data_IF_296401226073
#
_entry.id   IF_296401226073
#
_cell.length_a   1.000
_cell.length_b   1.000
_cell.length_c   1.000
_cell.angle_alpha   90.00
_cell.angle_beta   90.00
_cell.angle_gamma   90.00
#
_symmetry.space_group_name_H-M   'P 1'
#
loop_
_entity.id
_entity.type
_entity.pdbx_description
1 polymer ?
#
# COMPACT_ATOMS: atom_id res chain seq x y z
N UNK A 1 -82.87 9.76 -38.89
CA UNK A 1 -82.75 8.85 -39.86
C UNK A 1 -81.37 8.52 -40.26
N UNK A 2 -80.86 7.63 -40.21
CA UNK A 2 -79.95 7.03 -40.72
C UNK A 2 -78.73 7.68 -40.58
N UNK A 3 -77.76 6.87 -40.87
CA UNK A 3 -77.17 5.06 -40.76
C UNK A 3 -75.64 5.36 -40.13
N UNK A 4 -75.33 4.30 -40.00
CA UNK A 4 -74.98 2.86 -40.13
C UNK A 4 -73.33 3.13 -40.70
N UNK A 5 -72.60 2.32 -40.21
CA UNK A 5 -71.82 1.19 -40.51
C UNK A 5 -69.83 1.88 -41.03
N UNK A 6 -69.36 1.25 -39.68
CA UNK A 6 -68.10 0.56 -40.35
C UNK A 6 -67.15 0.08 -39.34
N UNK A 7 -67.01 -1.09 -38.70
CA UNK A 7 -66.67 -1.76 -38.52
C UNK A 7 -64.76 -1.76 -39.48
N UNK A 8 -63.81 -1.54 -38.32
CA UNK A 8 -62.48 -1.98 -39.05
C UNK A 8 -61.56 -2.69 -38.07
N UNK A 9 -60.65 -3.59 -38.80
CA UNK A 9 -59.98 -4.52 -37.50
C UNK A 9 -59.08 -3.62 -36.93
N UNK A 10 -58.88 -3.95 -35.52
CA UNK A 10 -57.74 -4.02 -34.95
C UNK A 10 -56.20 -4.79 -35.60
N UNK A 11 -55.62 -4.74 -35.47
CA UNK A 11 -54.48 -5.61 -35.94
C UNK A 11 -53.86 -5.61 -35.17
N UNK A 12 -53.68 -6.42 -34.04
CA UNK A 12 -52.88 -6.45 -32.72
C UNK A 12 -51.21 -6.61 -33.44
N UNK A 13 -50.47 -5.62 -33.77
CA UNK A 13 -49.03 -6.45 -33.64
C UNK A 13 -48.39 -6.36 -32.47
N UNK A 14 -48.46 -7.93 -32.34
CA UNK A 14 -47.11 -8.47 -31.00
C UNK A 14 -46.35 -7.79 -31.23
N UNK A 15 -45.47 -6.60 -31.09
CA UNK A 15 -44.25 -6.64 -30.79
C UNK A 15 -43.20 -7.68 -29.53
N UNK A 16 -42.49 -7.99 -30.32
CA UNK A 16 -41.51 -9.09 -29.42
C UNK A 16 -40.14 -8.33 -29.07
N UNK A 17 -40.52 -7.84 -27.94
CA UNK A 17 -39.43 -7.00 -27.24
C UNK A 17 -38.40 -8.34 -26.77
N UNK A 18 -36.93 -8.19 -27.33
CA UNK A 18 -36.31 -9.11 -27.08
C UNK A 18 -35.22 -8.53 -26.01
N UNK A 19 -35.55 -8.75 -25.03
CA UNK A 19 -34.37 -8.47 -23.61
C UNK A 19 -33.28 -8.78 -23.85
N UNK A 20 -31.98 -8.11 -24.43
CA UNK A 20 -31.28 -9.32 -24.32
C UNK A 20 -30.33 -8.42 -23.02
N UNK A 21 -30.74 -9.48 -22.25
CA UNK A 21 -30.26 -9.71 -20.95
C UNK A 21 -28.51 -9.77 -21.58
N UNK A 22 -27.97 -8.24 -21.01
CA UNK A 22 -26.38 -8.44 -20.93
C UNK A 22 -26.01 -9.21 -20.08
N UNK A 23 -25.00 -10.42 -19.90
CA UNK A 23 -24.40 -10.89 -19.26
C UNK A 23 -23.33 -10.11 -19.18
N UNK A 24 -22.63 -9.39 -17.78
CA UNK A 24 -21.49 -9.17 -17.91
C UNK A 24 -21.22 -7.64 -16.72
N UNK A 25 -21.58 -7.79 -15.60
CA UNK A 25 -21.59 -6.98 -14.63
C UNK A 25 -21.32 -7.39 -13.53
N UNK A 26 -20.03 -8.08 -13.03
CA UNK A 26 -19.33 -8.37 -11.58
C UNK A 26 -19.64 -6.70 -10.81
N UNK A 27 -19.76 -6.62 -9.45
CA UNK A 27 -19.90 -5.41 -9.12
C UNK A 27 -19.12 -4.84 -9.40
N UNK A 28 -19.50 -3.58 -9.70
CA UNK A 28 -18.16 -2.58 -9.73
C UNK A 28 -17.65 -2.08 -8.60
N UNK A 29 -16.51 -2.25 -8.55
CA UNK A 29 -15.72 -1.62 -7.36
C UNK A 29 -15.37 0.02 -7.65
N UNK A 30 -15.84 0.95 -7.17
CA UNK A 30 -15.74 2.68 -7.02
C UNK A 30 -13.63 2.66 -7.35
N UNK A 31 -13.75 3.65 -8.04
CA UNK A 31 -12.47 3.90 -8.76
C UNK A 31 -11.55 4.54 -7.20
N UNK A 32 -10.58 4.34 -7.32
CA UNK A 32 -9.92 4.78 -6.46
C UNK A 32 -9.90 6.41 -6.19
N UNK A 33 -10.37 6.79 -5.11
CA UNK A 33 -10.65 8.18 -4.76
C UNK A 33 -8.70 8.84 -4.66
N UNK A 34 -8.72 10.01 -4.82
CA UNK A 34 -7.57 10.45 -4.42
C UNK A 34 -8.19 11.38 -2.79
N UNK A 35 -7.79 10.16 -1.47
CA UNK A 35 -7.96 10.56 -0.18
C UNK A 35 -6.58 11.38 -0.08
N UNK A 36 -6.57 12.64 0.51
CA UNK A 36 -5.73 13.34 1.28
C UNK A 36 -5.47 13.10 2.47
N UNK A 37 -3.79 12.16 2.14
CA UNK A 37 -2.96 11.68 3.02
C UNK A 37 -2.03 12.64 3.85
N UNK A 38 -2.28 13.55 4.90
CA UNK A 38 -1.43 13.89 5.53
C UNK A 38 0.20 13.18 6.14
N UNK A 39 1.16 13.90 5.07
CA UNK A 39 2.36 13.07 5.58
C UNK A 39 2.74 12.83 6.88
N UNK A 40 2.84 11.86 7.46
CA UNK A 40 3.76 11.83 8.84
C UNK A 40 5.05 12.09 8.90
N UNK A 41 5.56 13.23 8.98
CA UNK A 41 6.95 13.40 8.59
C UNK A 41 7.91 12.72 9.34
N UNK A 42 7.65 11.86 10.33
CA UNK A 42 8.71 11.01 10.98
C UNK A 42 8.34 9.51 10.76
N UNK A 43 9.48 8.82 10.37
CA UNK A 43 10.26 7.58 9.92
C UNK A 43 10.14 7.32 11.88
N UNK A 44 8.96 5.62 11.57
CA UNK A 44 8.77 5.02 12.99
C UNK A 44 9.85 3.64 12.07
N UNK A 45 10.53 3.17 13.17
CA UNK A 45 11.67 1.96 13.42
C UNK A 45 10.56 0.48 13.10
N UNK A 46 10.62 0.44 12.23
CA UNK A 46 10.32 -1.19 12.61
C UNK A 46 11.02 -2.78 12.58
N UNK A 47 10.19 -4.07 12.58
CA UNK A 47 11.21 -5.13 12.47
C UNK A 47 11.71 -5.35 11.31
N UNK A 48 13.38 -5.53 11.72
CA UNK A 48 14.12 -5.83 10.51
C UNK A 48 14.93 -4.67 9.91
N UNK A 49 14.36 -3.67 10.28
CA UNK A 49 15.30 -2.17 10.33
C UNK A 49 16.56 -2.84 10.72
N UNK A 50 18.07 -2.03 9.65
CA UNK A 50 19.25 -1.83 10.27
C UNK A 50 19.89 -0.58 11.19
N UNK A 51 20.14 -0.75 12.69
CA UNK A 51 20.31 0.96 12.96
C UNK A 51 21.76 0.72 13.58
N UNK A 52 22.10 2.24 12.97
CA UNK A 52 23.53 2.26 12.97
C UNK A 52 23.93 3.17 14.29
N UNK A 53 23.90 2.71 15.35
CA UNK A 53 24.09 3.46 17.06
C UNK A 53 25.65 3.89 16.95
N UNK A 54 25.79 5.32 17.11
CA UNK A 54 26.81 6.22 17.39
C UNK A 54 26.99 6.65 18.94
N UNK A 55 27.69 6.27 19.68
CA UNK A 55 27.84 6.83 21.15
C UNK A 55 28.88 7.74 20.80
N UNK A 56 28.88 8.96 21.01
CA UNK A 56 29.55 9.97 20.89
C UNK A 56 30.70 9.62 22.07
N UNK A 57 32.38 9.98 22.17
CA UNK A 57 33.62 9.35 22.40
C UNK A 57 33.53 7.69 23.32
N UNK A 58 32.68 7.04 22.49
CA UNK A 58 32.54 5.52 23.01
C UNK A 58 32.85 4.83 21.84
N UNK A 59 33.92 4.70 21.56
CA UNK A 59 33.50 3.75 20.02
C UNK A 59 33.08 2.07 20.12
N UNK A 60 33.83 1.70 21.65
CA UNK A 60 33.20 0.63 21.87
C UNK A 60 31.69 0.10 22.28
N UNK A 61 31.43 0.87 22.49
CA UNK A 61 29.61 0.85 22.41
C UNK A 61 28.81 1.59 20.82
N UNK A 62 29.07 1.77 19.83
CA UNK A 62 28.95 2.54 18.98
C UNK A 62 28.91 1.06 17.89
N UNK A 63 27.84 0.78 17.37
CA UNK A 63 27.65 -0.36 16.52
C UNK A 63 26.25 -0.60 15.34
N UNK A 64 26.76 -1.08 14.41
CA UNK A 64 24.94 -1.68 13.68
C UNK A 64 24.22 -3.06 14.30
N UNK A 65 23.41 -2.69 14.45
CA UNK A 65 22.40 -3.14 14.58
C UNK A 65 21.20 -3.95 14.27
N UNK A 66 20.49 -4.76 13.60
CA UNK A 66 19.44 -5.20 13.16
C UNK A 66 18.45 -5.05 14.37
N UNK A 67 16.96 -4.34 14.21
CA UNK A 67 15.41 -4.52 14.49
C UNK A 67 15.47 -6.36 15.26
N UNK A 68 15.26 -7.05 15.76
CA UNK A 68 14.89 -7.95 16.16
C UNK A 68 13.51 -8.28 15.71
N UNK A 69 12.89 -9.35 15.06
CA UNK A 69 11.47 -9.11 14.74
C UNK A 69 10.05 -8.93 15.89
N UNK A 70 10.66 -9.13 17.45
CA UNK A 70 10.11 -9.07 18.44
C UNK A 70 10.14 -7.27 18.62
N UNK A 71 10.30 -6.46 17.71
CA UNK A 71 10.98 -5.28 17.54
C UNK A 71 11.98 -4.77 19.07
N UNK A 72 12.74 -5.17 18.92
CA UNK A 72 13.92 -4.70 19.83
C UNK A 72 14.86 -5.06 19.60
N UNK A 73 15.91 -4.36 20.25
CA UNK A 73 17.43 -4.24 20.12
C UNK A 73 18.29 -4.15 20.97
N UNK A 74 19.88 -4.62 21.44
CA UNK A 74 20.79 -5.36 21.65
C UNK A 74 21.95 -4.50 21.33
N UNK A 75 22.51 -3.74 22.76
CA UNK A 75 23.65 -3.44 22.18
C UNK A 75 24.75 -3.23 23.53
N UNK A 76 26.27 -3.23 23.47
CA UNK A 76 26.87 -2.92 24.77
C UNK A 76 25.97 -2.24 25.75
N UNK A 77 26.05 -2.83 27.07
CA UNK A 77 25.60 -2.45 28.67
C UNK A 77 24.26 -2.18 28.61
N UNK A 78 22.97 -1.87 26.91
CA UNK A 78 21.97 -1.80 27.17
C UNK A 78 20.71 -3.04 26.18
N UNK A 79 20.25 -4.05 27.15
CA UNK A 79 19.41 -5.24 26.57
C UNK A 79 18.35 -5.06 26.56
N UNK A 80 17.68 -5.31 25.43
CA UNK A 80 15.89 -5.74 24.98
C UNK A 80 15.35 -4.43 25.46
N UNK A 81 15.93 -3.11 24.44
CA UNK A 81 15.26 -2.15 24.46
C UNK A 81 14.43 -2.00 23.24
N UNK A 82 13.30 -1.73 23.37
CA UNK A 82 12.14 -1.62 22.44
C UNK A 82 12.21 -0.44 21.55
N UNK A 83 12.70 -0.66 20.04
CA UNK A 83 13.03 0.43 19.43
C UNK A 83 11.85 0.50 17.95
N UNK A 84 11.27 -0.74 18.19
CA UNK A 84 9.93 -1.01 16.64
C UNK A 84 8.83 0.04 17.48
N UNK A 85 8.46 1.31 16.66
CA UNK A 85 6.96 2.05 16.88
C UNK A 85 7.66 3.50 17.12
N UNK A 86 9.30 3.53 17.68
CA UNK A 86 9.94 4.91 17.75
C UNK A 86 10.58 5.68 16.75
N UNK A 87 10.77 6.55 17.07
CA UNK A 87 11.46 7.66 16.02
C UNK A 87 13.14 7.36 16.36
N UNK A 88 13.91 7.36 15.24
CA UNK A 88 15.70 7.47 15.28
C UNK A 88 15.90 8.27 16.76
N UNK A 89 15.49 9.58 17.28
CA UNK A 89 15.48 10.40 18.10
C UNK A 89 14.82 10.00 19.67
N UNK A 90 13.76 9.68 19.43
CA UNK A 90 13.43 8.56 20.81
C UNK A 90 13.99 7.55 20.74
N UNK A 91 14.44 6.82 20.07
CA UNK A 91 15.38 5.55 20.84
C UNK A 91 16.49 5.93 20.67
N UNK A 92 17.27 7.02 20.61
CA UNK A 92 18.47 8.00 20.57
C UNK A 92 18.19 8.04 22.70
N UNK A 93 17.49 9.22 22.62
CA UNK A 93 17.14 9.30 24.37
C UNK A 93 17.02 8.06 25.41
N UNK A 94 16.16 7.40 24.97
CA UNK A 94 16.13 6.35 25.49
C UNK A 94 17.11 5.07 26.14
N UNK A 95 18.29 4.97 24.39
CA UNK A 95 19.44 4.51 25.30
C UNK A 95 20.26 5.59 25.39
N UNK A 96 20.28 6.92 25.43
CA UNK A 96 20.96 7.68 26.48
C UNK A 96 20.80 7.73 28.14
N UNK A 97 19.37 7.13 28.22
CA UNK A 97 18.80 7.17 29.69
C UNK A 97 19.49 5.84 30.32
N UNK A 98 19.53 4.63 29.68
CA UNK A 98 19.94 3.09 30.06
C UNK A 98 21.38 3.44 30.02
N UNK A 99 22.40 4.33 29.85
CA UNK A 99 23.55 4.49 28.82
C UNK A 99 24.29 5.23 30.40
N UNK A 100 23.49 6.00 30.74
CA UNK A 100 23.24 6.84 32.10
C UNK A 100 24.32 6.50 33.24
N UNK A 101 23.85 4.89 33.43
CA UNK A 101 23.91 4.13 34.50
C UNK A 101 25.43 4.25 34.53
N UNK A 102 26.13 3.87 33.35
CA UNK A 102 27.30 2.87 33.52
C UNK A 102 28.48 3.72 32.52
N UNK A 103 27.78 5.64 31.83
CA UNK A 103 28.47 6.40 31.09
C UNK A 103 28.05 7.78 31.85
N UNK A 104 29.00 8.70 31.87
CA UNK A 104 29.09 10.17 32.30
C UNK A 104 28.73 10.71 31.00
N UNK A 105 27.49 11.05 31.17
CA UNK A 105 27.00 12.65 29.90
C UNK A 105 27.10 11.75 28.64
N UNK A 106 26.62 10.17 28.09
CA UNK A 106 26.08 9.71 26.98
C UNK A 106 25.51 10.47 25.76
N UNK A 107 25.92 10.89 24.88
CA UNK A 107 24.97 11.31 23.70
C UNK A 107 25.07 10.28 22.68
N UNK A 108 24.25 10.19 22.33
CA UNK A 108 23.58 9.02 21.14
C UNK A 108 22.92 8.96 19.84
N UNK A 109 23.31 9.33 18.34
CA UNK A 109 22.43 9.04 17.78
C UNK A 109 22.73 7.63 17.06
N UNK A 110 21.23 7.91 16.51
CA UNK A 110 20.65 6.53 15.71
C UNK A 110 20.38 6.43 14.11
N UNK A 111 21.14 6.01 13.00
CA UNK A 111 21.13 6.23 12.41
C UNK A 111 19.99 4.72 11.72
N UNK A 112 19.00 5.21 11.02
CA UNK A 112 18.70 3.84 9.73
C UNK A 112 19.52 3.58 8.79
N UNK A 113 20.15 2.69 8.24
CA UNK A 113 20.38 2.36 6.93
C UNK A 113 20.21 1.41 5.98
N UNK A 114 19.15 0.59 7.05
CA UNK A 114 18.10 -0.06 5.98
C UNK A 114 16.91 0.37 6.31
N UNK A 115 15.90 0.24 5.65
CA UNK A 115 14.42 0.63 6.02
C UNK A 115 13.60 -0.46 5.10
N UNK A 116 13.11 -1.18 6.40
CA UNK A 116 12.28 -2.04 6.07
C UNK A 116 10.60 -1.20 6.61
N UNK A 117 10.63 -0.70 7.36
CA UNK A 117 9.92 0.08 8.30
C UNK A 117 8.88 -1.14 8.89
N UNK A 118 7.49 -0.42 9.37
CA UNK A 118 6.24 -1.69 9.76
C UNK A 118 5.65 -1.97 8.72
N UNK A 119 4.81 -3.33 8.69
CA UNK A 119 4.22 -3.95 8.12
C UNK A 119 2.56 -2.62 7.38
N UNK A 120 2.31 -2.34 8.63
CA UNK A 120 1.49 -1.22 8.09
C UNK A 120 1.67 0.13 7.27
N UNK A 121 3.00 0.33 6.96
CA UNK A 121 3.73 1.28 6.70
C UNK A 121 4.67 0.75 5.30
N UNK A 122 4.07 -0.80 4.51
CA UNK A 122 4.43 -1.18 3.19
C UNK A 122 3.31 -1.30 2.59
N UNK A 123 3.63 -0.61 1.18
CA UNK A 123 2.52 -1.25 0.07
C UNK A 123 2.65 -2.93 -0.42
N UNK A 124 1.96 -3.72 -0.54
CA UNK A 124 2.11 -5.08 -0.80
C UNK A 124 2.03 -5.35 -2.30
N UNK A 125 2.24 -6.03 -2.81
CA UNK A 125 2.18 -6.64 -4.23
C UNK A 125 2.13 -7.49 -4.40
N UNK A 126 1.05 -8.26 -4.65
CA UNK A 126 0.72 -9.51 -5.06
C UNK A 126 0.14 -10.08 -6.05
N UNK A 127 0.29 -11.51 -7.08
CA UNK A 127 -0.37 -11.57 -8.38
C UNK A 127 0.82 -11.98 -9.39
N UNK A 128 0.16 -11.01 -10.86
CA UNK A 128 0.46 -10.87 -11.98
C UNK A 128 1.36 -9.63 -12.20
N UNK A 129 2.31 -9.48 -10.68
CA UNK A 129 3.42 -8.62 -10.99
C UNK A 129 4.95 -9.28 -11.45
N UNK A 130 5.74 -8.55 -12.21
CA UNK A 130 6.89 -9.47 -12.45
C UNK A 130 7.25 -9.55 -11.25
N UNK A 131 8.02 -8.70 -10.74
CA UNK A 131 8.42 -9.20 -9.01
C UNK A 131 7.64 -8.64 -7.89
N UNK A 132 6.41 -9.79 -7.16
CA UNK A 132 5.85 -9.29 -6.05
C UNK A 132 6.47 -9.51 -5.06
N UNK A 133 6.22 -8.13 -4.28
CA UNK A 133 6.87 -8.18 -3.05
C UNK A 133 6.36 -7.05 -2.21
N UNK A 134 6.68 -7.04 -1.02
CA UNK A 134 6.38 -5.49 -0.20
C UNK A 134 7.45 -4.50 -0.23
N UNK A 135 6.80 -3.11 -1.00
CA UNK A 135 7.81 -2.03 -1.22
C UNK A 135 7.67 -1.01 0.60
N UNK A 136 8.56 -0.43 0.67
CA UNK A 136 8.38 0.07 1.87
C UNK A 136 7.66 1.33 1.47
N UNK A 137 6.62 1.99 2.15
CA UNK A 137 5.90 3.24 2.02
C UNK A 137 6.76 4.61 1.55
N UNK A 138 6.77 5.35 0.69
CA UNK A 138 7.52 6.63 0.49
C UNK A 138 6.63 7.72 0.59
N UNK A 139 6.39 8.29 1.12
CA UNK A 139 5.40 10.17 1.22
C UNK A 139 5.30 10.33 -0.42
N UNK A 140 3.87 10.25 -0.90
CA UNK A 140 3.23 10.92 -2.06
C UNK A 140 3.48 9.85 -3.06
N UNK A 141 4.02 8.41 -2.48
CA UNK A 141 4.26 7.16 -3.22
C UNK A 141 2.75 6.90 -4.50
N UNK A 142 2.87 6.45 -5.43
CA UNK A 142 1.85 6.57 -6.73
C UNK A 142 1.60 5.27 -6.73
N UNK A 143 0.59 4.67 -7.55
CA UNK A 143 0.31 3.44 -8.22
C UNK A 143 1.26 3.36 -9.49
N UNK A 144 2.03 4.44 -10.03
CA UNK A 144 3.20 4.29 -10.98
C UNK A 144 4.63 4.01 -10.23
N UNK A 145 4.84 4.66 -9.13
CA UNK A 145 6.49 3.88 -8.31
C UNK A 145 6.32 2.25 -8.38
N UNK A 146 5.00 1.86 -7.73
CA UNK A 146 4.69 0.56 -7.12
C UNK A 146 5.30 -0.24 -8.39
N UNK A 147 4.49 0.36 -9.61
CA UNK A 147 4.84 -0.35 -10.68
C UNK A 147 6.18 -0.93 -11.21
N UNK A 148 6.68 0.56 -11.30
CA UNK A 148 8.02 0.77 -11.58
C UNK A 148 9.04 0.15 -10.37
N UNK A 149 9.01 -0.07 -9.31
CA UNK A 149 9.12 -1.01 -7.87
C UNK A 149 9.00 -2.78 -8.28
N UNK A 150 8.16 -3.20 -8.52
CA UNK A 150 7.64 -4.40 -8.93
C UNK A 150 7.91 -4.70 -10.27
N UNK A 151 8.59 -4.12 -11.31
CA UNK A 151 8.98 -4.48 -12.65
C UNK A 151 7.74 -4.70 -13.45
N UNK A 152 6.72 -3.93 -13.37
CA UNK A 152 5.59 -4.24 -14.17
C UNK A 152 4.91 -5.21 -14.20
N UNK A 153 4.06 -5.10 -14.99
CA UNK A 153 2.99 -6.45 -15.59
C UNK A 153 3.73 -7.30 -15.86
N UNK A 154 2.96 -8.56 -15.44
CA UNK A 154 3.36 -10.00 -16.80
C UNK A 154 2.32 -10.09 -18.03
N UNK A 155 2.96 -10.94 -18.59
CA UNK A 155 2.09 -11.15 -20.04
C UNK A 155 0.53 -11.70 -19.62
N UNK A 156 0.60 -12.11 -18.34
CA UNK A 156 -0.51 -12.78 -18.31
C UNK A 156 -1.29 -12.12 -17.47
N UNK A 157 -1.08 -10.99 -16.72
CA UNK A 157 -1.74 -9.86 -16.14
C UNK A 157 -3.26 -9.18 -16.54
N UNK A 158 -4.25 -9.14 -16.04
CA UNK A 158 -5.60 -8.62 -16.10
C UNK A 158 -5.33 -7.57 -15.51
N UNK A 159 -4.28 -6.33 -16.26
CA UNK A 159 -4.02 -4.71 -15.11
C UNK A 159 -5.44 -4.18 -14.80
N UNK A 160 -6.04 -4.17 -15.83
CA UNK A 160 -7.36 -3.11 -15.49
C UNK A 160 -8.58 -3.75 -14.95
N UNK A 161 -8.08 -4.88 -14.41
CA UNK A 161 -8.76 -5.78 -13.05
C UNK A 161 -8.14 -5.95 -11.66
N UNK A 162 -7.13 -5.05 -11.76
CA UNK A 162 -6.35 -4.59 -10.45
C UNK A 162 -7.33 -4.13 -9.44
N UNK A 163 -6.71 -4.01 -8.22
CA UNK A 163 -7.89 -3.92 -6.99
C UNK A 163 -6.69 -3.65 -5.76
N UNK A 164 -6.31 -2.53 -5.54
CA UNK A 164 -5.94 -1.76 -4.56
C UNK A 164 -7.27 -2.34 -3.08
N UNK A 165 -6.79 -3.45 -2.17
CA UNK A 165 -7.18 -3.05 -0.71
C UNK A 165 -7.07 -2.23 0.16
N UNK A 166 -8.00 -1.61 1.11
CA UNK A 166 -7.28 -0.34 1.56
C UNK A 166 -7.76 -0.52 2.79
N UNK A 167 -7.36 -0.46 4.27
CA UNK A 167 -7.91 -0.87 5.65
C UNK A 167 -7.89 0.70 5.71
N UNK A 168 -9.16 1.43 6.06
CA UNK A 168 -9.43 2.48 7.09
C UNK A 168 -10.46 2.24 8.20
N UNK A 169 -9.65 2.63 9.06
CA UNK A 169 -9.82 2.20 10.42
C UNK A 169 -10.37 0.28 10.58
N UNK A 170 -11.30 -0.10 11.25
CA UNK A 170 -11.32 -1.43 11.23
C UNK A 170 -11.79 -2.19 10.03
N UNK A 171 -12.05 -1.25 8.84
CA UNK A 171 -13.09 -1.73 7.79
C UNK A 171 -12.15 -1.74 6.55
N UNK A 172 -11.78 -2.62 5.43
CA UNK A 172 -11.36 -3.21 4.50
C UNK A 172 -12.35 -2.56 3.66
N UNK A 173 -11.80 -1.90 2.49
CA UNK A 173 -12.17 -1.78 1.13
C UNK A 173 -11.48 -1.91 -0.28
N UNK A 174 -12.18 -2.83 -1.10
CA UNK A 174 -11.33 -2.51 -2.59
C UNK A 174 -11.86 -1.51 -3.52
N UNK A 175 -10.91 -1.17 -3.72
CA UNK A 175 -10.48 0.25 -4.94
C UNK A 175 -10.28 -0.55 -6.25
N UNK A 176 -10.94 -0.71 -7.43
CA UNK A 176 -10.44 -0.77 -8.53
C UNK A 176 -9.68 0.17 -9.10
N UNK A 177 -8.24 -0.29 -10.21
CA UNK A 177 -7.41 0.43 -10.36
C UNK A 177 -7.10 -0.16 -11.91
N UNK A 178 -6.67 0.64 -12.67
CA UNK A 178 -6.56 0.42 -14.62
C UNK A 178 -5.20 0.85 -14.72
N UNK A 179 -4.01 -0.54 -14.00
CA UNK A 179 -2.22 -0.31 -14.23
C UNK A 179 -2.81 -0.56 -15.96
N UNK A 180 -3.08 -1.17 -16.56
CA UNK A 180 -2.98 -1.62 -18.30
C UNK A 180 -2.92 -0.10 -18.69
N UNK A 181 -4.08 0.87 -18.60
CA UNK A 181 -4.57 1.70 -19.39
C UNK A 181 -3.11 2.73 -18.52
N UNK A 182 -3.03 2.98 -17.58
CA UNK A 182 -1.68 3.91 -16.84
C UNK A 182 -0.06 3.60 -17.84
N UNK A 183 -0.11 1.84 -17.91
CA UNK A 183 1.51 2.02 -18.14
C UNK A 183 1.42 1.63 -19.71
N UNK A 184 0.38 0.96 -20.93
CA UNK A 184 0.30 0.84 -21.36
C UNK A 184 -0.19 1.70 -22.87
N UNK A 185 -1.22 2.38 -22.70
CA UNK A 185 -2.04 3.58 -22.94
C UNK A 185 -1.29 5.35 -22.60
N UNK A 186 -0.47 4.83 -21.28
CA UNK A 186 -0.10 6.58 -20.61
C UNK A 186 -1.08 7.82 -19.95
N UNK A 187 -2.81 6.72 -19.53
CA UNK A 187 -3.09 7.47 -19.31
C UNK A 187 -2.76 8.00 -17.79
N UNK A 188 -2.87 8.93 -17.18
CA UNK A 188 -2.35 9.52 -16.03
C UNK A 188 -3.16 9.66 -15.20
N UNK A 189 -4.72 9.74 -15.62
CA UNK A 189 -5.73 9.69 -14.70
C UNK A 189 -5.72 8.81 -14.29
N UNK A 190 -5.37 7.35 -14.60
CA UNK A 190 -5.26 6.13 -14.04
C UNK A 190 -4.32 6.21 -12.76
N UNK A 191 -3.39 7.20 -12.65
CA UNK A 191 -2.22 6.96 -11.93
C UNK A 191 -2.88 7.34 -10.46
N UNK A 192 -3.19 6.34 -9.24
CA UNK A 192 -3.63 6.46 -8.00
C UNK A 192 -2.81 6.63 -6.71
N UNK A 193 -2.92 7.47 -5.97
CA UNK A 193 -2.31 7.88 -4.54
C UNK A 193 -1.96 5.97 -3.89
N UNK A 194 -1.22 5.89 -3.72
CA UNK A 194 -1.20 4.83 -2.96
C UNK A 194 -1.12 5.21 -1.35
N UNK A 195 -1.63 4.51 -0.55
CA UNK A 195 -1.48 4.64 0.97
C UNK A 195 -0.61 3.39 1.90
N UNK A 196 0.18 4.05 2.94
CA UNK A 196 0.52 3.06 3.80
C UNK A 196 0.03 1.91 4.29
N UNK A 197 0.01 0.64 4.13
CA UNK A 197 -0.67 -1.08 4.39
C UNK A 197 -1.88 -1.21 3.15
N UNK A 198 -1.18 -0.27 2.27
CA UNK A 198 -2.28 -0.57 0.87
C UNK A 198 -1.55 -2.09 0.40
N UNK A 199 -2.95 -2.66 0.09
CA UNK A 199 -2.34 -4.33 -0.60
C UNK A 199 -3.09 -4.24 -2.65
N UNK A 200 -1.99 -4.06 -3.31
CA UNK A 200 -1.73 -4.29 -4.74
C UNK A 200 -2.71 -5.77 -4.82
N UNK A 201 -3.67 -6.12 -5.63
CA UNK A 201 -3.71 -7.57 -6.12
C UNK A 201 -4.34 -7.49 -7.72
N UNK A 202 -3.46 -7.90 -8.04
CA UNK A 202 -3.10 -8.32 -9.74
C UNK A 202 -3.47 -9.80 -10.08
N UNK A 203 -4.86 -9.16 -10.99
CA UNK A 203 -5.32 -11.31 -10.84
C UNK A 203 -5.03 -11.17 -12.50
N UNK A 204 -4.68 -12.90 -12.94
CA UNK A 204 -4.46 -12.95 -14.03
C UNK A 204 -5.27 -12.75 -14.98
N UNK A 205 -4.99 -12.69 -16.31
CA UNK A 205 -6.07 -12.76 -17.57
C UNK A 205 -6.50 -14.20 -17.52
N UNK A 206 -8.02 -14.43 -17.77
CA UNK A 206 -9.00 -15.50 -18.13
C UNK A 206 -8.21 -15.34 -19.94
N UNK A 207 -7.90 -16.34 -20.64
CA UNK A 207 -8.42 -16.39 -22.00
C UNK A 207 -9.37 -17.30 -22.47
#
# INVERSE_FOLDING_TARGET
MSGLWSAVGRVLAVGLVAVVAGCGGGPSLPPAAAVSYDPSPDYFIGPLDSLSIFVWRNPELSQTVPVRPDGRISIPLVQDLVAAGKTPTQLGSDIEAQLKKFVQDPIVTVIVTSFNGPYSRQVRVVGEAAHPQAIPYRDNMTLLDVMIASGGLTLYASGNRSTIVRTVGDKETAFRVRIADLIKDGDVSANVQMLPGDVLIIPQAWF
#
